data_IF_942239936660
#
_entry.id   IF_942239936660
#
_cell.length_a   1.000
_cell.length_b   1.000
_cell.length_c   1.000
_cell.angle_alpha   90.00
_cell.angle_beta   90.00
_cell.angle_gamma   90.00
#
_symmetry.space_group_name_H-M   'P 1'
#
loop_
_entity.id
_entity.type
_entity.pdbx_description
1 polymer ?
#
# COMPACT_ATOMS: atom_id res chain seq x y z
N UNK A 1 -13.23 -0.83 5.94
CA UNK A 1 -11.73 -0.49 5.51
C UNK A 1 -11.48 -0.40 4.99
N UNK A 2 -10.48 0.85 4.57
CA UNK A 2 -10.08 1.52 3.69
C UNK A 2 -8.94 1.64 3.15
N UNK A 3 -8.26 0.95 2.33
CA UNK A 3 -6.51 0.63 2.05
C UNK A 3 -6.44 2.07 0.80
N UNK A 4 -5.10 2.35 0.80
CA UNK A 4 -4.78 3.51 0.29
C UNK A 4 -3.25 3.04 -0.14
N UNK A 5 -3.01 2.87 -1.41
CA UNK A 5 -1.87 2.91 -1.87
C UNK A 5 -1.38 4.20 -2.81
N UNK A 6 -0.02 4.75 -2.39
CA UNK A 6 0.59 5.62 -3.02
C UNK A 6 2.02 5.24 -2.88
N UNK A 7 2.24 5.05 -4.61
CA UNK A 7 3.79 5.04 -5.48
C UNK A 7 4.78 6.11 -5.93
N UNK A 8 5.51 6.53 -5.13
CA UNK A 8 6.00 7.71 -6.09
C UNK A 8 7.79 7.03 -6.40
N UNK A 9 7.91 8.63 -6.93
CA UNK A 9 9.89 7.70 -6.81
C UNK A 9 9.95 7.33 -8.32
N UNK A 10 11.11 6.66 -8.58
CA UNK A 10 12.23 6.51 -9.50
C UNK A 10 12.45 7.48 -10.90
N UNK A 11 13.06 7.41 -11.59
CA UNK A 11 13.36 8.00 -12.65
C UNK A 11 12.36 9.31 -13.03
N UNK A 12 11.07 8.50 -13.47
CA UNK A 12 10.24 9.37 -14.66
C UNK A 12 9.74 10.15 -13.22
N UNK A 13 9.36 10.25 -11.80
CA UNK A 13 8.67 11.07 -10.53
C UNK A 13 7.29 10.46 -10.94
N UNK A 14 6.53 9.89 -11.61
CA UNK A 14 5.41 9.25 -11.76
C UNK A 14 5.11 9.31 -10.18
N UNK A 15 3.51 9.40 -9.93
CA UNK A 15 2.93 9.05 -9.15
C UNK A 15 1.73 8.51 -9.29
N UNK A 16 1.43 7.02 -8.94
CA UNK A 16 0.37 6.28 -8.61
C UNK A 16 -0.10 6.21 -7.96
N UNK A 17 -1.76 5.89 -7.70
CA UNK A 17 -2.17 6.03 -6.60
C UNK A 17 -3.38 4.21 -6.73
N UNK A 18 -4.00 3.95 -5.90
CA UNK A 18 -4.98 2.71 -5.57
C UNK A 18 -5.54 3.31 -3.80
N UNK A 19 -7.09 3.45 -4.17
CA UNK A 19 -7.84 3.28 -3.15
C UNK A 19 -8.83 2.04 -3.20
N UNK A 20 -9.25 1.80 -1.96
CA UNK A 20 -10.18 0.59 -2.09
C UNK A 20 -10.89 0.47 -0.66
N UNK A 21 -12.14 0.76 -0.70
CA UNK A 21 -13.17 0.75 0.64
C UNK A 21 -13.53 -0.74 0.46
N UNK A 22 -13.77 -1.68 1.33
CA UNK A 22 -14.48 -2.89 1.47
C UNK A 22 -16.14 -2.79 1.59
N UNK A 23 -16.37 -1.37 2.21
CA UNK A 23 -17.84 -1.06 2.18
C UNK A 23 -17.97 -0.73 0.75
N UNK A 24 -17.42 -0.37 -0.34
CA UNK A 24 -17.69 -0.28 -2.31
C UNK A 24 -17.17 -1.20 -2.48
N UNK A 25 -16.69 -2.46 -2.67
CA UNK A 25 -16.51 -3.39 -3.16
C UNK A 25 -17.61 -4.83 -3.29
N UNK A 26 -17.00 -5.18 -4.36
CA UNK A 26 -18.11 -6.50 -4.03
C UNK A 26 -17.58 -7.53 -2.80
N UNK A 27 -18.62 -8.22 -2.37
CA UNK A 27 -18.54 -9.23 -1.43
C UNK A 27 -16.77 -10.11 -1.35
N UNK A 28 -16.85 -10.80 -2.51
CA UNK A 28 -15.84 -11.68 -2.46
C UNK A 28 -14.65 -10.80 -2.82
N UNK A 29 -14.64 -9.87 -3.67
CA UNK A 29 -13.46 -8.62 -3.82
C UNK A 29 -12.89 -8.10 -2.31
N UNK A 30 -14.35 -7.35 -1.61
CA UNK A 30 -14.15 -7.42 -0.52
C UNK A 30 -13.08 -8.32 0.68
N UNK A 31 -13.58 -9.65 0.91
CA UNK A 31 -13.12 -10.63 1.80
C UNK A 31 -11.80 -10.93 1.24
N UNK A 32 -11.24 -10.52 0.38
CA UNK A 32 -9.73 -11.34 -1.25
C UNK A 32 -9.14 -9.95 -0.12
N UNK A 33 -9.51 -8.61 -0.16
CA UNK A 33 -9.18 -7.64 0.58
C UNK A 33 -8.77 -7.40 2.25
N UNK A 34 -9.60 -8.05 2.64
CA UNK A 34 -9.28 -8.10 3.96
C UNK A 34 -8.42 -9.11 4.54
N UNK A 35 -8.33 -10.36 3.80
CA UNK A 35 -7.99 -11.47 4.22
C UNK A 35 -6.05 -10.60 3.60
N UNK A 36 -5.60 -10.54 2.64
CA UNK A 36 -4.46 -9.63 2.52
C UNK A 36 -3.88 -9.11 3.50
N UNK A 37 -4.91 -7.88 4.12
CA UNK A 37 -4.39 -7.31 5.55
C UNK A 37 -4.25 -8.06 6.75
N UNK A 38 -5.28 -8.94 7.00
CA UNK A 38 -4.81 -9.97 7.68
C UNK A 38 -2.96 -10.59 7.80
N UNK A 39 -3.09 -11.12 6.47
CA UNK A 39 -2.32 -12.20 6.38
C UNK A 39 -1.06 -11.08 6.65
N UNK A 40 -0.61 -9.99 6.23
CA UNK A 40 0.02 -9.30 5.92
C UNK A 40 0.96 -8.77 7.52
N UNK A 41 0.08 -8.77 8.48
CA UNK A 41 0.42 -8.77 9.98
C UNK A 41 0.57 -7.54 10.17
N UNK A 42 0.34 -6.88 9.44
CA UNK A 42 0.57 -4.94 9.83
C UNK A 42 -0.40 -4.48 10.79
N UNK A 43 0.19 -4.03 12.23
CA UNK A 43 -0.36 -3.82 13.35
C UNK A 43 0.12 -2.53 13.48
N UNK A 44 0.76 -1.99 13.03
CA UNK A 44 1.84 -1.01 13.48
C UNK A 44 2.52 0.01 12.47
N UNK A 45 2.21 1.24 12.59
CA UNK A 45 2.78 1.99 11.71
C UNK A 45 4.16 1.72 11.06
N UNK A 46 4.98 2.26 10.36
CA UNK A 46 6.38 2.03 10.09
C UNK A 46 6.87 2.54 8.81
N UNK A 47 8.15 2.65 9.23
CA UNK A 47 8.75 3.49 7.92
C UNK A 47 10.02 2.97 7.53
N UNK A 48 10.41 2.71 6.91
CA UNK A 48 11.64 1.69 6.18
C UNK A 48 11.96 1.92 4.81
N UNK A 49 13.14 2.88 4.74
CA UNK A 49 14.02 3.00 3.60
C UNK A 49 15.33 2.57 3.41
N UNK A 50 16.09 2.96 2.30
CA UNK A 50 17.74 2.67 1.87
C UNK A 50 18.03 4.13 2.18
N UNK A 51 18.90 4.55 2.82
CA UNK A 51 19.42 5.52 2.71
C UNK A 51 20.10 5.97 1.53
N UNK A 52 20.40 5.25 0.67
CA UNK A 52 21.20 6.04 -0.54
C UNK A 52 20.17 5.78 -1.69
N UNK A 53 19.06 5.17 -1.47
CA UNK A 53 18.12 4.82 -2.58
C UNK A 53 17.03 6.03 -3.25
N UNK A 54 17.87 7.16 -3.90
CA UNK A 54 17.30 8.14 -4.50
C UNK A 54 16.39 8.14 -5.90
N UNK A 55 16.59 6.62 -6.04
CA UNK A 55 15.72 6.25 -7.63
C UNK A 55 15.29 4.97 -7.65
N UNK A 56 14.58 4.50 -6.22
CA UNK A 56 14.06 3.65 -5.89
C UNK A 56 12.59 4.07 -5.99
N UNK A 57 11.63 3.06 -6.31
CA UNK A 57 9.83 3.43 -5.90
C UNK A 57 9.90 3.73 -4.54
N UNK A 58 9.04 4.47 -4.31
CA UNK A 58 8.32 4.22 -2.58
C UNK A 58 6.67 4.11 -2.61
N UNK A 59 6.92 3.21 -1.55
CA UNK A 59 5.33 2.84 -1.67
C UNK A 59 5.19 3.46 0.02
N UNK A 60 3.54 4.13 0.06
CA UNK A 60 2.84 4.05 0.62
C UNK A 60 1.67 3.61 1.28
N UNK A 61 1.79 2.64 2.10
CA UNK A 61 0.16 1.90 2.44
C UNK A 61 -0.25 2.53 3.60
N UNK A 62 -1.87 3.51 3.60
CA UNK A 62 -2.75 3.52 4.56
C UNK A 62 -3.59 2.72 4.89
N UNK A 63 -3.97 1.61 6.08
CA UNK A 63 -4.78 1.37 6.00
C UNK A 63 -5.97 2.16 7.34
N UNK A 64 -7.01 2.13 7.08
CA UNK A 64 -8.32 2.96 8.14
C UNK A 64 -9.49 1.90 8.35
N UNK A 65 -9.05 1.70 9.66
CA UNK A 65 -10.70 0.95 10.17
C UNK A 65 -11.35 1.95 11.11
N UNK A 66 -12.23 1.31 11.87
CA UNK A 66 -13.03 1.76 12.50
C UNK A 66 -12.26 2.47 13.84
N UNK A 67 -11.77 2.42 13.91
CA UNK A 67 -10.29 2.38 15.26
C UNK A 67 -9.40 2.76 15.57
N UNK A 68 -8.74 2.47 14.27
CA UNK A 68 -7.40 3.02 14.04
C UNK A 68 -6.94 3.12 12.57
N UNK A 69 -5.85 3.55 12.26
CA UNK A 69 -5.21 3.84 10.96
C UNK A 69 -3.68 3.39 11.34
N UNK A 70 -3.19 2.37 10.14
CA UNK A 70 -2.21 2.35 10.28
C UNK A 70 -1.10 2.89 8.47
N UNK A 71 0.17 3.61 8.75
CA UNK A 71 0.63 4.60 7.70
C UNK A 71 1.83 3.41 7.77
N UNK A 72 2.28 2.51 6.35
CA UNK A 72 3.20 1.90 5.93
C UNK A 72 4.42 2.70 5.34
N UNK A 73 5.39 2.68 5.18
CA UNK A 73 5.88 3.60 3.96
C UNK A 73 7.80 2.83 3.98
N UNK A 74 7.94 3.06 2.84
CA UNK A 74 9.06 1.82 2.45
C UNK A 74 9.16 2.02 1.16
N UNK A 75 10.77 1.95 0.86
CA UNK A 75 10.82 1.45 -0.61
C UNK A 75 11.09 0.08 -1.37
N UNK A 76 11.31 0.14 -2.78
CA UNK A 76 11.04 -1.20 -3.74
C UNK A 76 12.29 -2.43 -2.87
N UNK A 77 13.34 -2.10 -2.08
CA UNK A 77 14.14 -2.75 -1.40
C UNK A 77 13.81 -3.48 0.06
N UNK A 78 13.08 -2.42 0.76
CA UNK A 78 12.63 -2.76 1.95
C UNK A 78 11.13 -3.30 2.25
N UNK A 79 10.38 -4.26 1.35
CA UNK A 79 8.93 -4.27 1.28
C UNK A 79 8.90 -5.68 2.20
N UNK A 80 8.45 -5.42 3.23
CA UNK A 80 7.95 -6.63 4.39
C UNK A 80 7.64 -7.56 3.43
N UNK A 81 8.04 -8.61 3.72
CA UNK A 81 7.52 -9.97 3.01
C UNK A 81 6.59 -10.48 3.01
N UNK A 82 5.87 -10.17 4.51
CA UNK A 82 4.72 -10.27 4.84
C UNK A 82 3.38 -9.44 4.02
N UNK A 83 3.93 -8.04 3.85
CA UNK A 83 3.13 -7.52 2.97
C UNK A 83 3.46 -7.41 1.39
N UNK A 84 4.27 -8.30 1.04
CA UNK A 84 3.91 -8.42 -0.42
C UNK A 84 2.66 -8.63 -1.33
N UNK A 85 2.04 -9.65 -1.22
CA UNK A 85 0.96 -9.77 -1.80
C UNK A 85 -0.33 -8.50 -1.57
N UNK A 86 -0.28 -7.76 -0.82
CA UNK A 86 -1.12 -6.67 -0.58
C UNK A 86 -0.88 -5.96 -1.41
N UNK A 87 0.85 -5.60 -1.30
CA UNK A 87 1.16 -4.49 -2.11
C UNK A 87 1.15 -4.98 -3.82
N UNK A 88 1.16 -6.16 -3.95
CA UNK A 88 1.06 -6.84 -5.49
C UNK A 88 -0.48 -6.48 -5.95
N UNK A 89 -1.14 -6.48 -4.97
CA UNK A 89 -2.32 -6.58 -5.48
C UNK A 89 -3.09 -5.01 -5.49
N UNK A 90 -2.47 -3.95 -4.80
CA UNK A 90 -3.20 -2.57 -5.15
C UNK A 90 -2.22 -2.10 -5.78
N UNK A 91 -0.66 -2.26 -6.16
CA UNK A 91 -0.18 -1.92 -7.74
C UNK A 91 -1.07 -2.48 -8.82
N UNK A 92 -1.54 -3.32 -9.23
CA UNK A 92 -2.18 -4.01 -10.31
C UNK A 92 -3.29 -3.30 -10.29
N UNK A 93 -3.93 -2.35 -8.92
CA UNK A 93 -5.12 -1.20 -9.53
C UNK A 93 -4.28 0.07 -9.13
N UNK A 94 -3.44 0.09 -9.29
CA UNK A 94 -2.80 1.66 -8.90
C UNK A 94 -3.32 2.50 -10.48
N UNK A 95 -2.85 3.24 -10.31
CA UNK A 95 -3.63 4.63 -11.47
C UNK A 95 -2.65 5.53 -11.45
N UNK A 96 -2.13 6.16 -12.66
CA UNK A 96 -2.14 7.47 -12.43
C UNK A 96 -2.57 8.33 -11.90
N UNK A 97 -2.44 9.01 -10.91
CA UNK A 97 -2.80 9.86 -10.24
C UNK A 97 -2.02 11.41 -9.82
N UNK A 98 -3.22 12.81 -9.78
CA UNK A 98 -2.30 13.94 -9.68
C UNK A 98 -2.37 14.12 -8.60
N UNK A 99 -1.42 14.59 -7.64
CA UNK A 99 -1.13 15.18 -6.21
C UNK A 99 -1.87 16.41 -5.89
#
# INVERSE_FOLDING_TARGET
>A
MKVCLVQSGGFVGAVKRCEMDTAMLDRPEAEHLKRLVDDSGLKQSSTRFTDEARDLNQYEITIEDDASEICLTFDEQNVPESARQLLGFLKQRARPGKL
#
